data_IF_042242694844
#
_entry.id   IF_042242694844
#
_cell.length_a   1.000
_cell.length_b   1.000
_cell.length_c   1.000
_cell.angle_alpha   90.00
_cell.angle_beta   90.00
_cell.angle_gamma   90.00
#
_symmetry.space_group_name_H-M   'P 1'
#
loop_
_entity.id
_entity.type
_entity.pdbx_description
1 polymer ?
#
# COMPACT_ATOMS: atom_id res chain seq x y z
N UNK A 1 -41.14 25.42 -40.74
CA UNK A 1 -40.74 25.30 -39.71
C UNK A 1 -39.87 24.44 -39.02
N UNK A 2 -38.36 24.95 -38.18
CA UNK A 2 -37.70 24.42 -37.85
C UNK A 2 -37.19 23.33 -36.64
N UNK A 3 -37.77 22.37 -36.69
CA UNK A 3 -37.57 21.82 -34.80
C UNK A 3 -36.04 21.09 -34.61
N UNK A 4 -35.77 22.28 -33.73
CA UNK A 4 -34.69 22.25 -32.89
C UNK A 4 -34.30 21.07 -31.79
N UNK A 5 -34.12 19.86 -31.92
CA UNK A 5 -34.25 18.72 -31.16
C UNK A 5 -32.99 19.36 -29.99
N UNK A 6 -33.34 19.56 -29.05
CA UNK A 6 -32.68 19.91 -27.65
C UNK A 6 -31.43 18.23 -27.41
N UNK A 7 -30.62 18.16 -27.44
CA UNK A 7 -30.23 16.97 -26.78
C UNK A 7 -29.39 17.71 -25.41
N UNK A 8 -30.48 17.19 -24.37
CA UNK A 8 -30.11 17.23 -23.12
C UNK A 8 -28.69 16.47 -22.29
N UNK A 9 -27.46 16.67 -22.65
CA UNK A 9 -26.78 15.94 -22.29
C UNK A 9 -27.19 15.48 -20.42
N UNK A 10 -26.96 14.47 -20.11
CA UNK A 10 -27.33 14.09 -18.99
C UNK A 10 -25.56 13.66 -18.58
N UNK A 11 -24.79 14.78 -18.05
CA UNK A 11 -24.16 14.83 -16.75
C UNK A 11 -24.10 14.13 -16.05
N UNK A 12 -24.23 12.89 -15.60
CA UNK A 12 -24.43 11.71 -14.73
C UNK A 12 -22.77 11.95 -14.10
N UNK A 13 -22.72 12.36 -12.74
CA UNK A 13 -21.62 12.78 -11.94
C UNK A 13 -21.02 10.83 -12.18
N UNK A 14 -20.00 11.05 -12.74
CA UNK A 14 -19.03 9.18 -12.10
C UNK A 14 -18.68 9.92 -11.23
N UNK A 15 -19.00 9.55 -9.94
CA UNK A 15 -18.65 9.57 -8.73
C UNK A 15 -17.18 8.11 -8.57
N UNK A 16 -16.31 8.89 -8.72
CA UNK A 16 -14.85 8.46 -8.77
C UNK A 16 -15.08 8.01 -7.49
N UNK A 17 -15.31 6.55 -7.30
CA UNK A 17 -15.03 5.70 -5.91
C UNK A 17 -14.24 6.02 -5.58
N UNK A 18 -13.64 7.06 -4.69
CA UNK A 18 -12.31 6.94 -3.70
C UNK A 18 -11.63 5.54 -3.48
N UNK A 19 -10.48 5.29 -4.31
CA UNK A 19 -10.15 3.62 -3.40
C UNK A 19 -9.39 4.08 -2.12
N UNK A 20 -9.70 3.21 -1.23
CA UNK A 20 -8.78 3.48 0.10
C UNK A 20 -7.32 3.73 -0.14
N UNK A 21 -7.06 4.48 0.83
CA UNK A 21 -5.42 4.58 1.07
C UNK A 21 -4.81 3.76 1.51
N UNK A 22 -3.91 2.92 0.74
CA UNK A 22 -2.84 2.03 0.81
C UNK A 22 -2.00 2.80 1.72
N UNK A 23 -1.38 1.49 2.55
CA UNK A 23 0.17 2.33 3.56
C UNK A 23 0.03 2.24 5.02
N UNK A 24 0.47 1.16 5.61
CA UNK A 24 0.45 1.10 6.94
C UNK A 24 1.17 1.03 7.82
N UNK A 25 2.13 2.19 8.52
CA UNK A 25 3.39 1.73 9.17
C UNK A 25 3.19 1.54 10.70
N UNK A 26 3.21 1.16 11.37
CA UNK A 26 3.17 0.74 12.65
C UNK A 26 4.91 0.93 13.36
N UNK A 27 4.63 2.05 14.19
CA UNK A 27 5.80 3.06 15.04
C UNK A 27 6.11 1.68 16.55
N UNK A 28 5.14 1.36 17.13
CA UNK A 28 5.33 0.84 18.56
C UNK A 28 3.85 -0.21 18.52
N UNK A 29 4.08 -0.65 19.76
CA UNK A 29 2.44 -1.65 20.00
C UNK A 29 1.43 -1.17 20.05
N UNK A 30 1.21 0.43 20.00
CA UNK A 30 0.37 1.27 20.19
C UNK A 30 0.10 2.31 19.09
N UNK A 31 0.92 2.52 18.50
CA UNK A 31 1.14 4.23 17.51
C UNK A 31 1.30 3.37 16.42
N UNK A 32 0.74 3.65 15.50
CA UNK A 32 0.75 3.30 13.76
C UNK A 32 0.24 4.58 13.39
N UNK A 33 0.65 4.98 11.97
CA UNK A 33 1.23 5.73 10.81
C UNK A 33 0.11 5.57 9.67
N UNK A 34 -1.00 6.17 9.32
CA UNK A 34 -1.54 5.66 7.69
C UNK A 34 -2.06 6.76 7.03
N UNK A 35 -1.95 6.70 5.48
CA UNK A 35 -2.82 7.20 4.28
C UNK A 35 -3.68 7.27 4.24
N UNK A 36 -4.88 7.98 4.32
CA UNK A 36 -6.39 8.03 4.11
C UNK A 36 -6.74 8.90 2.49
N UNK A 37 -7.20 8.49 1.50
CA UNK A 37 -7.48 8.92 0.51
C UNK A 37 -8.85 9.89 0.86
N UNK A 38 -9.72 8.95 1.46
CA UNK A 38 -10.76 9.52 1.35
C UNK A 38 -11.29 11.04 2.19
N UNK A 39 -10.57 11.08 3.80
CA UNK A 39 -10.34 12.46 3.96
C UNK A 39 -9.28 13.38 4.32
N UNK A 40 -8.65 12.73 2.85
CA UNK A 40 -7.41 14.13 1.93
C UNK A 40 -6.42 14.18 3.41
N UNK A 41 -6.07 12.89 4.48
CA UNK A 41 -4.98 13.24 5.65
C UNK A 41 -3.96 11.97 5.88
N UNK A 42 -2.97 12.17 6.28
CA UNK A 42 -2.14 11.09 6.63
C UNK A 42 -2.47 11.32 8.61
N UNK A 43 -2.75 10.36 9.29
CA UNK A 43 -3.44 10.04 10.23
C UNK A 43 -1.57 9.47 10.98
N UNK A 44 -1.93 9.48 12.09
CA UNK A 44 -1.38 9.32 13.44
C UNK A 44 -2.43 8.93 13.89
N UNK A 45 -2.31 7.40 15.10
CA UNK A 45 -3.14 7.11 15.30
C UNK A 45 -2.74 6.43 16.95
N UNK A 46 -2.86 6.75 18.13
CA UNK A 46 -2.29 6.19 19.06
C UNK A 46 -3.77 5.73 20.01
N UNK A 47 -3.17 3.93 20.49
CA UNK A 47 -4.17 3.67 21.31
C UNK A 47 -4.73 4.44 22.75
N UNK A 48 -6.12 4.73 22.41
CA UNK A 48 -6.93 5.22 23.46
C UNK A 48 -6.95 6.82 23.50
N UNK A 49 -6.29 7.03 22.16
CA UNK A 49 -6.24 8.98 21.98
C UNK A 49 -6.80 9.46 20.91
N UNK A 50 -7.19 10.46 20.82
CA UNK A 50 -8.00 10.57 19.14
C UNK A 50 -6.79 10.93 18.04
N UNK A 51 -7.31 9.89 16.90
CA UNK A 51 -6.02 10.63 15.64
C UNK A 51 -5.55 11.81 15.56
N UNK A 52 -4.67 11.89 15.31
CA UNK A 52 -3.89 13.23 15.25
C UNK A 52 -3.34 13.13 13.49
N UNK A 53 -4.14 14.08 12.77
CA UNK A 53 -3.73 14.96 11.56
C UNK A 53 -2.13 14.94 11.34
N UNK A 54 -1.03 14.27 11.05
CA UNK A 54 0.26 14.68 10.58
C UNK A 54 0.01 15.57 9.20
N UNK A 55 -0.56 15.42 8.27
CA UNK A 55 -0.88 16.39 6.85
C UNK A 55 -2.40 16.25 6.79
N UNK A 56 -3.03 17.66 6.09
CA UNK A 56 -4.40 17.73 6.22
C UNK A 56 -4.50 18.37 4.68
N UNK A 57 -5.45 17.84 3.86
CA UNK A 57 -5.86 18.19 2.53
C UNK A 57 -4.53 17.96 1.78
N UNK A 58 -4.75 16.48 2.08
CA UNK A 58 -3.28 15.70 1.11
C UNK A 58 -4.17 14.10 0.76
N UNK A 59 -4.52 14.24 -0.58
CA UNK A 59 -4.99 12.90 -0.90
C UNK A 59 -4.31 11.60 -1.16
N UNK A 60 -3.49 11.04 -0.06
CA UNK A 60 -2.34 9.97 0.45
C UNK A 60 -3.08 8.81 -0.20
N UNK A 61 -2.44 8.50 -1.18
CA UNK A 61 -2.60 6.85 -1.69
C UNK A 61 -1.23 5.91 -1.09
N UNK A 62 -0.62 6.48 -0.68
CA UNK A 62 0.33 5.61 -0.13
C UNK A 62 1.10 6.26 0.77
N UNK A 63 1.51 5.47 1.71
CA UNK A 63 2.24 5.84 3.09
C UNK A 63 3.18 4.76 3.98
N UNK A 64 4.16 5.21 3.97
CA UNK A 64 5.84 4.34 3.63
C UNK A 64 6.76 4.36 4.60
N UNK A 65 7.35 3.49 5.19
CA UNK A 65 8.34 4.15 5.49
C UNK A 65 9.86 3.36 4.90
N UNK A 66 10.80 4.53 4.72
CA UNK A 66 11.87 4.25 3.81
C UNK A 66 13.28 3.60 4.41
N UNK A 67 14.34 3.47 3.50
CA UNK A 67 15.12 2.03 4.25
C UNK A 67 16.07 3.47 5.17
N UNK A 68 15.47 4.62 5.23
CA UNK A 68 16.38 5.84 5.81
C UNK A 68 15.77 6.12 7.14
N UNK A 69 14.81 5.32 7.20
CA UNK A 69 13.66 5.48 8.56
C UNK A 69 12.43 6.52 8.78
N UNK A 70 12.55 7.71 7.56
CA UNK A 70 11.34 8.48 7.73
C UNK A 70 10.40 8.17 6.94
N UNK A 71 9.20 8.86 6.87
CA UNK A 71 7.65 8.41 6.75
C UNK A 71 7.75 8.99 5.32
N UNK A 72 7.19 8.54 4.55
CA UNK A 72 7.00 9.33 3.46
C UNK A 72 5.36 8.91 3.12
N UNK A 73 4.55 9.95 1.79
CA UNK A 73 3.25 9.83 1.32
C UNK A 73 3.11 9.91 0.08
N UNK A 74 2.28 9.88 -0.42
CA UNK A 74 2.22 10.29 -2.07
C UNK A 74 1.08 10.41 -2.06
N UNK A 75 0.62 11.36 -2.65
CA UNK A 75 -0.46 12.33 -3.61
C UNK A 75 -0.59 12.30 -4.44
N UNK A 76 -1.97 11.60 -5.00
CA UNK A 76 -2.36 11.36 -6.40
C UNK A 76 -3.27 12.18 -6.67
N UNK A 77 -3.58 13.75 -7.20
CA UNK A 77 -3.44 14.91 -7.53
C UNK A 77 -4.03 15.30 -9.00
N UNK A 78 -5.35 15.50 -9.78
CA UNK A 78 -5.84 15.19 -11.10
C UNK A 78 -4.85 15.92 -11.90
N UNK A 79 -3.68 16.58 -11.66
CA UNK A 79 -2.56 17.26 -12.38
C UNK A 79 -0.95 16.99 -11.97
N UNK A 80 -0.79 15.69 -11.47
CA UNK A 80 0.47 14.81 -11.11
C UNK A 80 0.64 14.49 -9.68
N UNK A 81 1.20 13.37 -9.35
CA UNK A 81 1.63 13.14 -8.24
C UNK A 81 2.76 13.42 -7.24
N UNK A 82 2.86 13.68 -6.42
CA UNK A 82 4.04 14.56 -6.04
C UNK A 82 4.12 13.77 -4.41
N UNK A 83 5.68 13.57 -4.47
CA UNK A 83 5.96 12.34 -3.15
C UNK A 83 6.80 13.44 -1.82
N UNK A 84 6.43 13.14 -1.09
CA UNK A 84 6.26 13.83 0.49
C UNK A 84 7.09 13.50 1.32
N UNK A 85 7.65 13.70 2.24
CA UNK A 85 8.73 13.42 3.43
C UNK A 85 7.50 13.73 4.63
N UNK A 86 6.71 13.78 5.83
CA UNK A 86 6.52 13.85 6.48
C UNK A 86 7.17 13.39 7.87
N UNK A 87 7.70 14.37 8.44
CA UNK A 87 8.30 14.60 9.94
C UNK A 87 7.55 13.77 10.86
N UNK A 88 7.56 12.92 11.88
CA UNK A 88 6.88 12.65 12.85
C UNK A 88 7.39 13.24 14.04
N UNK A 89 7.86 14.47 13.80
CA UNK A 89 7.78 15.69 15.21
C UNK A 89 6.89 17.10 15.03
N UNK A 90 6.08 17.10 14.02
CA UNK A 90 5.51 18.15 13.64
C UNK A 90 5.95 19.44 13.00
N UNK A 91 7.09 19.21 12.24
CA UNK A 91 7.72 19.91 11.28
C UNK A 91 6.88 19.69 10.39
N UNK A 92 6.89 20.95 9.73
CA UNK A 92 6.46 21.48 7.81
C UNK A 92 7.01 20.00 7.16
N UNK A 93 6.36 19.38 6.47
CA UNK A 93 6.32 18.74 5.34
C UNK A 93 7.02 18.83 3.89
N UNK A 94 8.16 18.17 3.81
CA UNK A 94 9.16 18.69 2.36
C UNK A 94 8.52 17.79 1.51
N UNK A 95 8.54 18.35 0.28
CA UNK A 95 8.40 17.74 -1.16
C UNK A 95 9.48 17.10 -1.81
N UNK A 96 9.63 15.89 -2.02
CA UNK A 96 10.99 15.09 -2.65
C UNK A 96 11.29 14.88 -4.17
N UNK A 97 9.60 14.95 -4.44
CA UNK A 97 9.56 14.76 -6.18
C UNK A 97 8.27 14.78 -6.67
N UNK A 98 8.18 15.03 -7.59
CA UNK A 98 6.78 15.75 -8.49
C UNK A 98 6.64 14.04 -9.31
N UNK A 99 5.83 13.17 -10.23
CA UNK A 99 5.28 12.35 -10.89
C UNK A 99 6.25 13.13 -12.43
N UNK A 100 5.74 13.96 -12.64
CA UNK A 100 6.77 14.88 -14.31
C UNK A 100 7.88 14.31 -13.56
N UNK A 101 9.04 14.94 -12.76
CA UNK A 101 10.17 14.76 -12.79
C UNK A 101 10.94 12.88 -13.04
N UNK A 102 9.81 11.81 -12.77
CA UNK A 102 10.27 10.36 -12.60
C UNK A 102 9.49 9.99 -14.16
N UNK A 103 8.54 10.46 -14.14
CA UNK A 103 7.21 10.11 -15.52
C UNK A 103 6.75 8.44 -14.76
N UNK A 104 6.71 8.32 -13.38
CA UNK A 104 6.75 7.36 -13.03
C UNK A 104 5.87 7.32 -11.38
N UNK A 105 5.07 6.23 -10.53
CA UNK A 105 5.02 6.64 -9.30
C UNK A 105 6.19 5.86 -8.47
N UNK A 106 6.02 6.38 -7.61
CA UNK A 106 7.56 5.95 -6.78
C UNK A 106 6.86 5.21 -5.50
N UNK A 107 7.44 4.35 -5.79
CA UNK A 107 6.89 2.94 -4.43
C UNK A 107 7.80 2.71 -3.48
N UNK A 108 9.23 2.71 -3.45
CA UNK A 108 9.98 2.40 -2.64
C UNK A 108 11.11 3.83 -2.07
N UNK A 109 11.83 3.93 -0.99
CA UNK A 109 12.59 4.58 -0.72
C UNK A 109 13.79 3.99 -0.72
N UNK A 110 15.03 4.00 -1.13
CA UNK A 110 16.42 3.54 -0.66
C UNK A 110 17.05 4.51 0.63
N UNK A 111 18.15 3.69 1.21
CA UNK A 111 19.22 4.28 2.48
C UNK A 111 19.15 5.35 2.62
N UNK A 112 20.07 5.86 1.50
CA UNK A 112 20.34 7.38 0.93
C UNK A 112 19.57 8.23 0.26
N UNK A 113 17.53 8.32 0.42
CA UNK A 113 16.83 8.66 -0.51
C UNK A 113 16.76 8.49 -2.04
N UNK A 114 17.40 7.36 -2.18
CA UNK A 114 17.21 7.23 -3.47
C UNK A 114 15.33 6.81 -4.00
N UNK A 115 14.93 7.16 -5.38
CA UNK A 115 13.80 7.01 -5.34
C UNK A 115 13.38 5.31 -6.29
N UNK A 116 12.90 4.65 -6.18
CA UNK A 116 12.55 2.92 -6.72
C UNK A 116 11.36 3.45 -7.45
N UNK A 117 10.99 2.88 -8.62
CA UNK A 117 9.75 2.88 -9.40
C UNK A 117 9.95 2.00 -10.43
N UNK A 118 8.72 1.56 -11.09
CA UNK A 118 8.64 0.79 -12.10
C UNK A 118 8.81 1.68 -13.60
N UNK A 119 9.26 1.53 -13.88
CA UNK A 119 9.45 1.91 -15.88
C UNK A 119 8.89 0.89 -17.40
N UNK A 120 8.00 0.76 -17.26
CA UNK A 120 7.78 -0.49 -18.13
C UNK A 120 7.61 -1.89 -17.30
N UNK A 121 8.62 -2.21 -17.75
CA UNK A 121 8.38 -3.70 -16.85
C UNK A 121 9.72 -4.44 -16.16
N UNK A 122 10.35 -2.94 -16.09
CA UNK A 122 11.71 -3.05 -14.98
C UNK A 122 11.64 -2.28 -14.31
N UNK A 123 12.01 -2.55 -12.92
CA UNK A 123 12.23 -1.93 -11.27
C UNK A 123 13.67 -0.82 -11.69
N UNK A 124 13.36 0.50 -11.50
CA UNK A 124 14.62 1.58 -11.48
C UNK A 124 14.76 2.38 -10.50
N UNK A 125 15.92 2.54 -10.49
CA UNK A 125 16.44 4.08 -9.35
C UNK A 125 16.61 4.90 -9.69
N UNK A 126 16.44 5.85 -8.90
CA UNK A 126 16.68 7.25 -9.26
C UNK A 126 17.83 7.56 -7.94
N UNK A 127 18.93 8.02 -8.21
CA UNK A 127 19.73 8.53 -7.13
C UNK A 127 19.53 10.11 -6.76
N UNK A 128 19.90 10.22 -5.34
CA UNK A 128 19.98 11.57 -5.11
C UNK A 128 19.80 12.65 -5.96
N UNK A 129 21.65 12.38 -6.28
CA UNK A 129 21.97 13.42 -7.87
C UNK A 129 21.00 13.41 -8.83
N UNK A 130 20.12 12.53 -9.38
CA UNK A 130 18.86 12.55 -10.60
C UNK A 130 19.62 11.65 -11.39
N UNK A 131 20.49 10.61 -11.62
CA UNK A 131 21.02 9.47 -12.18
C UNK A 131 20.04 8.23 -12.07
N UNK A 132 19.26 8.04 -13.51
CA UNK A 132 18.03 6.91 -13.33
C UNK A 132 18.99 5.63 -13.96
N UNK A 133 18.92 4.82 -13.05
CA UNK A 133 19.29 3.12 -13.69
C UNK A 133 18.55 1.79 -13.37
N UNK A 134 18.89 0.67 -13.97
CA UNK A 134 18.09 -0.15 -13.33
C UNK A 134 18.80 -0.53 -11.78
N UNK A 135 17.42 -0.96 -11.49
CA UNK A 135 17.36 -0.81 -9.78
C UNK A 135 18.85 -2.00 -9.60
N UNK A 136 19.40 -1.89 -8.72
CA UNK A 136 20.82 -2.69 -8.54
C UNK A 136 21.59 -3.53 -9.07
N UNK A 137 21.38 -2.41 -10.54
CA UNK A 137 21.81 -2.98 -11.98
C UNK A 137 21.10 -4.37 -12.80
N UNK A 138 20.13 -4.37 -12.67
CA UNK A 138 19.52 -5.30 -12.95
C UNK A 138 17.53 -5.07 -13.22
N UNK A 139 17.23 -5.01 -12.32
CA UNK A 139 15.82 -4.46 -12.15
C UNK A 139 14.91 -5.57 -13.12
N UNK A 140 15.25 -6.68 -13.59
CA UNK A 140 14.39 -7.50 -14.50
C UNK A 140 14.16 -8.85 -13.48
N UNK A 141 12.83 -9.21 -14.25
CA UNK A 141 12.46 -10.55 -13.36
C UNK A 141 12.96 -11.60 -14.02
N UNK A 142 13.55 -12.42 -13.16
CA UNK A 142 13.93 -13.74 -13.20
C UNK A 142 13.26 -14.59 -14.98
N UNK A 143 14.64 -15.68 -15.08
CA UNK A 143 14.54 -16.10 -16.42
C UNK A 143 13.06 -17.07 -15.98
N UNK A 144 12.21 -17.15 -16.54
CA UNK A 144 10.84 -18.12 -16.58
C UNK A 144 9.82 -17.81 -15.63
N UNK A 145 9.94 -17.00 -15.00
CA UNK A 145 9.19 -15.87 -13.88
C UNK A 145 8.09 -15.23 -14.75
N UNK A 146 7.10 -15.33 -14.65
CA UNK A 146 5.73 -14.55 -15.00
C UNK A 146 6.42 -12.90 -15.65
N UNK A 147 6.09 -12.42 -16.53
CA UNK A 147 6.95 -10.90 -16.71
C UNK A 147 6.56 -9.72 -15.45
N UNK A 148 6.79 -8.63 -15.13
CA UNK A 148 6.09 -7.98 -14.81
C UNK A 148 5.13 -6.77 -15.19
N UNK A 149 4.03 -6.95 -14.65
CA UNK A 149 3.08 -5.98 -14.92
C UNK A 149 2.78 -4.56 -14.97
N UNK A 150 2.58 -4.63 -13.21
CA UNK A 150 2.47 -3.72 -12.62
C UNK A 150 2.84 -3.92 -10.90
N UNK A 151 3.32 -3.08 -10.46
CA UNK A 151 3.71 -3.30 -9.11
C UNK A 151 2.83 -2.55 -8.18
N UNK A 152 2.31 -2.71 -6.99
CA UNK A 152 0.33 -2.73 -6.37
C UNK A 152 1.24 -1.81 -5.20
N UNK A 153 2.22 -3.17 -4.43
CA UNK A 153 2.89 -2.89 -3.04
C UNK A 153 3.96 -3.32 -3.34
N UNK A 154 5.04 -2.51 -1.49
CA UNK A 154 6.00 -3.41 -1.55
C UNK A 154 5.97 -3.12 -0.02
N UNK A 155 7.52 -3.83 0.35
CA UNK A 155 8.32 -3.68 1.58
C UNK A 155 9.22 -4.05 1.77
N UNK A 156 10.15 -3.20 2.60
CA UNK A 156 11.43 -3.56 2.83
C UNK A 156 11.68 -4.45 4.05
N UNK A 157 11.92 -5.44 3.67
CA UNK A 157 12.10 -6.70 4.62
C UNK A 157 13.44 -6.33 5.44
N UNK A 158 14.41 -6.01 4.45
CA UNK A 158 15.96 -5.14 5.30
C UNK A 158 16.43 -4.29 3.63
N UNK A 159 17.76 -3.78 4.19
CA UNK A 159 18.49 -3.48 3.69
C UNK A 159 19.12 -4.01 2.04
N UNK A 160 18.83 -5.68 1.93
CA UNK A 160 19.18 -6.62 0.87
C UNK A 160 17.86 -7.20 0.11
N UNK A 161 16.62 -6.72 0.90
CA UNK A 161 15.32 -7.28 0.20
C UNK A 161 14.35 -6.84 0.11
N UNK A 162 13.71 -6.57 -0.62
CA UNK A 162 12.61 -5.91 -1.37
C UNK A 162 11.65 -6.57 -1.84
N UNK A 163 10.25 -6.84 -0.88
CA UNK A 163 8.79 -7.50 -1.56
C UNK A 163 8.27 -6.58 -2.33
N UNK A 164 7.82 -7.35 -3.67
CA UNK A 164 6.75 -6.22 -4.18
C UNK A 164 5.33 -7.26 -4.78
N UNK A 165 4.26 -6.52 -4.79
CA UNK A 165 3.01 -7.32 -5.33
C UNK A 165 3.48 -6.66 -6.87
N UNK A 166 2.70 -7.67 -7.47
CA UNK A 166 2.06 -7.57 -8.98
C UNK A 166 1.22 -8.54 -9.07
N UNK A 167 0.11 -7.92 -9.16
CA UNK A 167 -1.72 -8.54 -9.04
C UNK A 167 -1.25 -9.09 -8.40
N UNK A 168 -1.62 -10.89 -8.18
CA UNK A 168 -1.65 -12.02 -7.43
C UNK A 168 0.04 -12.26 -6.99
N UNK A 169 0.57 -12.02 -7.65
CA UNK A 169 2.17 -12.08 -7.50
C UNK A 169 3.27 -11.48 -6.40
N UNK A 170 3.44 -12.21 -5.40
CA UNK A 170 4.51 -11.56 -4.29
C UNK A 170 6.10 -12.22 -4.75
N UNK A 171 6.90 -11.01 -5.13
CA UNK A 171 8.17 -11.06 -5.50
C UNK A 171 9.45 -10.44 -4.58
N UNK A 172 9.97 -10.72 -4.64
CA UNK A 172 11.51 -11.18 -4.11
C UNK A 172 12.32 -10.03 -4.85
N UNK A 173 13.36 -8.65 -4.67
CA UNK A 173 14.42 -8.76 -5.44
C UNK A 173 15.32 -8.53 -3.78
N UNK A 174 16.90 -9.45 -4.65
CA UNK A 174 17.81 -9.34 -3.65
C UNK A 174 18.92 -7.93 -4.20
N UNK A 175 19.74 -8.85 -3.25
CA UNK A 175 21.32 -7.79 -3.63
C UNK A 175 21.40 -7.72 -5.26
N UNK A 176 21.21 -8.46 -5.90
CA UNK A 176 21.33 -8.59 -7.29
C UNK A 176 20.50 -8.32 -8.40
N UNK A 177 19.66 -7.37 -7.92
CA UNK A 177 18.77 -6.76 -8.63
C UNK A 177 17.83 -7.51 -8.91
N UNK A 178 17.70 -8.87 -9.18
CA UNK A 178 16.50 -9.67 -10.02
C UNK A 178 15.36 -9.70 -9.41
N UNK A 179 14.39 -9.53 -10.05
CA UNK A 179 13.17 -10.30 -9.73
C UNK A 179 12.59 -11.52 -9.28
N UNK A 180 12.43 -12.19 -8.14
CA UNK A 180 12.03 -13.89 -7.93
C UNK A 180 10.79 -14.21 -7.73
N UNK A 181 9.80 -15.11 -8.09
CA UNK A 181 8.56 -15.14 -7.63
C UNK A 181 8.58 -15.89 -6.58
N UNK A 182 7.77 -15.37 -5.01
CA UNK A 182 8.14 -15.98 -4.01
C UNK A 182 6.35 -16.61 -4.07
N UNK A 183 5.79 -16.31 -4.11
CA UNK A 183 4.52 -16.73 -3.88
C UNK A 183 3.30 -16.17 -5.08
N UNK A 184 2.41 -16.81 -5.59
CA UNK A 184 1.05 -16.61 -6.54
C UNK A 184 0.19 -16.89 -4.93
N UNK A 185 -0.63 -16.03 -4.98
CA UNK A 185 -1.64 -16.14 -3.99
C UNK A 185 -2.86 -16.76 -4.88
N UNK A 186 -3.53 -17.63 -4.30
CA UNK A 186 -4.62 -18.50 -5.14
C UNK A 186 -5.55 -18.30 -4.70
N UNK A 187 -6.84 -18.10 -5.71
CA UNK A 187 -7.81 -17.69 -5.27
C UNK A 187 -8.71 -19.02 -4.64
N UNK A 188 -8.38 -19.96 -4.56
CA UNK A 188 -8.62 -21.31 -4.09
C UNK A 188 -8.32 -21.45 -2.65
N UNK A 189 -7.74 -20.13 -1.88
CA UNK A 189 -8.29 -20.59 -0.59
C UNK A 189 -9.32 -19.40 -0.09
N UNK A 190 -10.22 -19.05 -0.70
CA UNK A 190 -10.75 -18.14 -1.26
C UNK A 190 -12.34 -18.52 -1.81
N UNK A 191 -12.96 -18.95 -0.92
CA UNK A 191 -14.36 -18.78 -1.82
C UNK A 191 -14.64 -17.35 -1.92
N UNK A 192 -14.99 -17.11 -3.35
CA UNK A 192 -15.49 -15.99 -4.00
C UNK A 192 -16.87 -15.61 -2.97
N UNK A 193 -16.36 -14.39 -2.15
CA UNK A 193 -17.67 -13.72 -1.74
C UNK A 193 -17.48 -12.35 -2.72
N UNK A 194 -18.55 -12.56 -3.69
CA UNK A 194 -19.03 -11.38 -4.42
C UNK A 194 -18.22 -10.22 -4.33
N UNK A 195 -17.35 -9.92 -5.56
CA UNK A 195 -17.49 -8.68 -5.81
C UNK A 195 -17.38 -8.82 -7.41
N UNK A 196 -17.30 -8.23 -8.34
CA UNK A 196 -17.59 -8.32 -9.79
C UNK A 196 -16.11 -8.54 -10.60
N UNK A 197 -15.34 -8.71 -9.73
CA UNK A 197 -13.97 -8.92 -10.64
C UNK A 197 -13.57 -10.49 -11.06
N UNK A 198 -13.65 -9.90 -12.49
CA UNK A 198 -13.85 -11.87 -12.98
C UNK A 198 -12.14 -12.00 -13.06
N UNK A 199 -11.09 -11.84 -11.94
CA UNK A 199 -9.94 -11.66 -12.03
C UNK A 199 -9.05 -12.51 -10.28
N UNK A 200 -8.31 -12.59 -10.29
CA UNK A 200 -7.72 -12.74 -9.10
C UNK A 200 -7.30 -11.85 -7.82
N UNK A 201 -7.50 -12.26 -6.69
CA UNK A 201 -7.41 -10.96 -5.90
C UNK A 201 -5.79 -10.22 -5.67
N UNK A 202 -5.83 -9.31 -5.68
CA UNK A 202 -4.63 -8.07 -5.92
C UNK A 202 -3.96 -8.02 -4.46
N UNK A 203 -2.76 -8.26 -4.28
CA UNK A 203 -2.10 -7.76 -2.96
C UNK A 203 -1.92 -6.40 -2.88
N UNK A 204 -2.45 -5.58 -2.35
CA UNK A 204 -2.71 -4.35 -1.77
C UNK A 204 -1.42 -3.92 -0.91
N UNK A 205 -1.08 -4.73 -0.19
CA UNK A 205 0.17 -4.21 1.11
C UNK A 205 0.49 -5.18 1.37
N UNK A 206 1.57 -5.39 1.70
CA UNK A 206 2.91 -6.17 2.02
C UNK A 206 3.84 -5.87 3.21
N UNK A 207 3.80 -6.66 4.59
CA UNK A 207 4.59 -6.93 5.24
C UNK A 207 5.49 -7.85 5.69
N UNK A 208 6.65 -7.67 6.62
CA UNK A 208 7.12 -8.74 7.17
C UNK A 208 7.79 -8.99 8.83
N UNK A 209 7.24 -9.79 9.46
CA UNK A 209 8.05 -9.91 10.52
C UNK A 209 9.37 -10.72 11.28
N UNK A 210 9.42 -10.97 12.20
CA UNK A 210 11.03 -11.19 12.68
C UNK A 210 10.74 -12.28 12.12
N UNK A 211 9.95 -13.00 12.05
CA UNK A 211 10.32 -14.59 11.85
C UNK A 211 10.21 -14.82 10.09
N UNK A 212 10.40 -13.82 9.55
CA UNK A 212 10.26 -13.87 8.25
C UNK A 212 8.95 -14.34 7.36
N UNK A 213 7.71 -14.74 8.39
CA UNK A 213 6.37 -14.50 7.66
C UNK A 213 6.01 -13.17 7.13
N UNK A 214 5.58 -13.61 5.97
CA UNK A 214 5.24 -12.25 4.96
C UNK A 214 3.61 -12.40 5.43
N UNK A 215 2.87 -10.80 5.38
CA UNK A 215 1.65 -10.98 5.74
C UNK A 215 1.45 -10.38 4.15
N UNK A 216 0.23 -10.31 3.66
CA UNK A 216 -0.57 -9.38 2.69
C UNK A 216 -2.01 -9.33 2.69
N UNK A 217 -2.44 -7.45 2.45
CA UNK A 217 -4.26 -7.45 2.49
C UNK A 217 -4.19 -7.66 1.05
N UNK A 218 -5.66 -8.06 1.21
CA UNK A 218 -5.74 -8.49 -0.27
C UNK A 218 -7.72 -7.77 -0.53
N UNK A 219 -8.01 -6.78 -0.35
CA UNK A 219 -9.06 -5.74 -0.24
C UNK A 219 -10.49 -6.45 -1.03
N UNK A 220 -9.83 -7.12 -2.25
CA UNK A 220 -10.91 -7.40 -3.06
C UNK A 220 -11.81 -8.58 -2.49
N UNK A 221 -11.38 -8.81 -1.47
CA UNK A 221 -11.87 -10.29 -0.69
C UNK A 221 -11.82 -10.36 1.02
N UNK A 222 -11.30 -9.32 1.28
CA UNK A 222 -11.01 -8.49 2.75
C UNK A 222 -10.60 -9.89 3.61
N UNK A 223 -9.44 -10.09 2.92
CA UNK A 223 -8.49 -11.49 3.66
C UNK A 223 -7.15 -10.67 4.01
N UNK A 224 -6.79 -11.34 4.86
CA UNK A 224 -5.56 -10.97 5.32
C UNK A 224 -4.60 -12.47 4.96
N UNK A 225 -3.36 -13.16 4.32
CA UNK A 225 -2.99 -13.83 4.36
C UNK A 225 -1.41 -14.23 4.76
N UNK A 226 -1.08 -14.89 5.32
CA UNK A 226 0.56 -14.99 5.67
C UNK A 226 0.65 -16.35 5.33
N UNK A 227 1.98 -16.01 4.34
CA UNK A 227 2.90 -16.63 3.96
C UNK A 227 4.34 -17.30 4.65
N UNK A 228 4.21 -17.93 4.88
CA UNK A 228 5.48 -19.09 5.99
C UNK A 228 7.02 -18.70 5.17
N UNK A 229 7.89 -19.31 5.44
CA UNK A 229 9.32 -19.33 4.96
C UNK A 229 9.07 -20.56 4.29
N UNK A 230 8.24 -21.51 4.28
CA UNK A 230 8.27 -22.83 3.66
C UNK A 230 7.12 -22.78 1.99
N UNK A 231 6.71 -21.41 2.09
CA UNK A 231 5.74 -21.42 0.94
C UNK A 231 4.46 -21.48 1.42
N UNK A 232 4.04 -22.16 2.76
CA UNK A 232 2.88 -22.70 3.10
C UNK A 232 2.03 -20.80 3.26
N UNK A 233 0.38 -20.97 2.60
CA UNK A 233 -0.47 -19.73 2.93
C UNK A 233 -1.55 -19.88 4.09
N UNK A 234 -1.77 -19.04 4.75
CA UNK A 234 -2.78 -19.26 5.50
C UNK A 234 -3.52 -17.61 5.74
N UNK A 235 -4.86 -18.11 5.90
CA UNK A 235 -5.86 -16.96 6.18
C UNK A 235 -5.70 -16.41 7.40
N UNK A 236 -5.22 -15.30 7.87
CA UNK A 236 -5.25 -14.99 9.62
C UNK A 236 -6.48 -14.25 9.99
N UNK A 237 -6.76 -13.48 8.89
CA UNK A 237 -7.71 -12.79 9.50
C UNK A 237 -9.11 -12.68 8.03
N UNK A 238 -10.02 -12.40 8.51
CA UNK A 238 -11.29 -11.83 7.31
C UNK A 238 -12.13 -10.88 7.76
N UNK A 239 -11.91 -9.52 7.63
CA UNK A 239 -13.41 -8.87 7.39
C UNK A 239 -13.95 -8.88 7.42
N UNK A 240 -15.28 -8.84 8.25
CA UNK A 240 -16.07 -8.41 8.52
C UNK A 240 -17.01 -7.39 8.62
N UNK A 241 -18.35 -7.19 8.70
CA UNK A 241 -19.36 -6.45 9.04
C UNK A 241 -19.41 -5.12 8.02
N UNK A 242 -19.10 -5.17 6.78
CA UNK A 242 -18.91 -3.91 5.78
C UNK A 242 -17.86 -3.12 5.96
N UNK A 243 -16.33 -3.94 6.21
CA UNK A 243 -14.73 -3.21 6.81
C UNK A 243 -14.09 -4.01 5.46
N UNK A 244 -13.27 -3.60 5.00
CA UNK A 244 -12.14 -4.52 4.50
C UNK A 244 -11.25 -3.79 4.56
N UNK A 245 -10.17 -5.38 4.74
CA UNK A 245 -8.53 -4.50 4.81
C UNK A 245 -7.96 -4.08 4.01
N UNK A 246 -7.19 -3.02 3.93
CA UNK A 246 -6.60 -2.54 3.07
C UNK A 246 -4.93 -2.23 3.34
N UNK A 247 -4.38 -2.44 4.21
CA UNK A 247 -3.25 -2.20 4.37
C UNK A 247 -2.83 -3.06 6.09
N UNK A 248 -1.41 -3.56 5.52
CA UNK A 248 -1.04 -4.29 6.78
C UNK A 248 0.36 -3.82 7.23
N UNK A 249 0.76 -3.96 8.87
CA UNK A 249 2.23 -3.78 9.51
C UNK A 249 2.45 -5.08 10.11
N UNK A 250 3.44 -4.54 10.41
CA UNK A 250 3.95 -5.83 11.59
C UNK A 250 4.70 -4.93 12.88
N UNK A 251 4.88 -5.09 14.31
CA UNK A 251 5.92 -4.84 14.86
C UNK A 251 6.04 -5.37 15.71
N UNK A 252 7.02 -6.41 16.32
CA UNK A 252 7.45 -7.78 16.82
C UNK A 252 6.45 -8.78 16.80
N UNK A 253 5.50 -9.25 17.09
CA UNK A 253 4.67 -10.12 16.85
C UNK A 253 3.23 -10.31 16.65
N UNK A 254 3.15 -8.81 16.59
CA UNK A 254 1.67 -7.99 16.46
C UNK A 254 1.30 -7.90 15.16
N UNK A 255 0.15 -8.13 14.50
CA UNK A 255 -0.02 -7.63 12.75
C UNK A 255 -1.00 -6.64 12.90
N UNK A 256 -1.06 -5.77 12.14
CA UNK A 256 -2.19 -4.55 12.14
C UNK A 256 -2.74 -4.14 10.92
N UNK A 257 -4.12 -4.36 11.12
CA UNK A 257 -4.94 -4.49 9.83
C UNK A 257 -5.33 -2.80 9.98
N UNK A 258 -4.97 -2.27 8.67
CA UNK A 258 -6.25 -0.87 8.33
C UNK A 258 -7.43 -1.47 7.36
N UNK A 259 -8.38 -1.38 7.92
CA UNK A 259 -9.55 -1.55 7.41
C UNK A 259 -10.21 0.24 7.23
N UNK A 260 -10.92 -0.39 5.85
CA UNK A 260 -11.95 0.94 5.51
C UNK A 260 -13.44 0.40 5.13
N UNK A 261 -14.26 1.20 5.60
CA UNK A 261 -15.65 0.97 5.35
C UNK A 261 -15.99 1.00 4.17
N UNK A 262 -17.15 -0.25 3.92
CA UNK A 262 -17.59 -0.02 2.60
C UNK A 262 -18.67 1.08 2.50
N UNK A 263 -19.20 1.76 3.85
CA UNK A 263 -20.02 2.64 3.92
C UNK A 263 -19.44 3.85 3.85
N UNK A 264 -20.21 4.91 2.95
CA UNK A 264 -19.08 6.62 2.55
C UNK A 264 -19.53 7.30 3.80
N UNK A 265 -19.53 6.87 5.37
CA UNK A 265 -19.83 7.74 6.43
C UNK A 265 -19.33 6.94 7.77
N UNK A 266 -18.72 5.47 7.48
CA UNK A 266 -17.90 4.98 8.38
C UNK A 266 -16.28 5.33 8.81
N UNK A 267 -15.72 5.91 7.89
CA UNK A 267 -14.08 6.13 7.88
C UNK A 267 -13.37 4.92 8.10
N UNK A 268 -12.05 4.63 8.40
CA UNK A 268 -11.08 3.93 8.57
C UNK A 268 -11.16 3.53 10.13
N UNK A 269 -10.67 2.00 10.41
CA UNK A 269 -10.05 2.00 11.66
C UNK A 269 -8.78 0.49 11.32
N UNK A 270 -8.03 0.91 12.66
CA UNK A 270 -7.05 -0.42 12.89
C UNK A 270 -7.17 -1.04 13.70
N UNK A 271 -7.22 -2.77 13.56
CA UNK A 271 -6.91 -3.60 14.23
C UNK A 271 -6.02 -4.23 14.20
N UNK A 272 -5.38 -5.41 15.71
CA UNK A 272 -4.26 -5.37 15.79
C UNK A 272 -4.51 -7.14 16.45
N UNK A 273 -4.04 -8.09 15.69
CA UNK A 273 -3.75 -9.33 15.80
C UNK A 273 -2.73 -9.30 16.66
N UNK A 274 -2.63 -9.81 17.78
CA UNK A 274 -1.68 -10.20 18.79
C UNK A 274 -0.75 -11.27 18.75
N UNK A 275 0.12 -11.62 19.29
CA UNK A 275 0.80 -13.14 18.86
C UNK A 275 -0.05 -14.51 19.77
N UNK A 276 -1.00 -13.72 20.90
CA UNK A 276 -1.25 -14.58 21.26
C UNK A 276 -2.74 -14.72 20.89
N UNK A 277 -3.04 -14.40 19.78
CA UNK A 277 -4.25 -14.87 19.07
C UNK A 277 -5.95 -13.97 19.30
N UNK A 278 -4.94 -12.70 20.32
CA UNK A 278 -6.22 -12.00 20.51
C UNK A 278 -6.12 -10.74 19.41
N UNK A 279 -7.60 -9.93 19.20
CA UNK A 279 -7.96 -9.78 18.25
C UNK A 279 -8.17 -7.99 19.24
N UNK A 280 -7.93 -7.21 18.80
CA UNK A 280 -8.15 -5.87 19.71
C UNK A 280 -8.58 -4.27 18.74
N UNK A 281 -9.41 -3.48 18.77
CA UNK A 281 -9.56 -2.46 18.14
C UNK A 281 -8.36 -1.70 18.71
N UNK A 282 -7.31 -1.09 17.97
CA UNK A 282 -6.41 0.16 18.07
C UNK A 282 -7.23 1.34 18.51
N UNK A 283 -8.21 2.00 17.51
CA UNK A 283 -8.82 3.41 17.56
C UNK A 283 -9.46 3.01 15.81
N UNK A 284 -10.19 3.94 16.19
CA UNK A 284 -11.07 4.71 15.06
C UNK A 284 -10.87 6.41 13.95
N UNK A 285 -10.94 6.34 13.08
CA UNK A 285 -10.99 7.90 12.41
C UNK A 285 -12.46 7.93 12.06
N UNK A 286 -13.18 8.81 12.22
CA UNK A 286 -14.32 9.07 11.73
C UNK A 286 -14.54 10.39 11.01
N UNK A 287 -15.24 10.73 10.24
CA UNK A 287 -15.52 12.07 9.31
C UNK A 287 -15.31 13.08 10.46
#
# INVERSE_FOLDING_TARGET
MRIIRALLLLIIPVAVAAHPGGGLIALDLNTVIFGDSMYNAVWRLEKGKKAEALMKNFHAHWTTRGLDGEVYSESFQEMGGALFRIPLNGSKHVKIAEESDIEALVFAIGKQGELIFQKGRQIMERSVDGMVRPFRGAGKVAKGDPPLEQVIAYHWANEETLYLSDGNYLRRVGRDGVLRLVARVDGKLIQPQIWNSTGAPRIWSITTDDRKRIYTALPDIGHVVRIDPDGSQHVVDRSAGGWRVTAVATFRDSVFLLESSDSTNAGQRVRVLRGSGAVELLGQVEP
#
